data_IF_174413307410
#
_entry.id   IF_174413307410
#
_cell.length_a   1.000
_cell.length_b   1.000
_cell.length_c   1.000
_cell.angle_alpha   90.00
_cell.angle_beta   90.00
_cell.angle_gamma   90.00
#
_symmetry.space_group_name_H-M   'P 1'
#
loop_
_entity.id
_entity.type
_entity.pdbx_description
1 polymer ?
#
# COMPACT_ATOMS: atom_id res chain seq x y z
N UNK A 1 -13.68 28.70 -8.75
CA UNK A 1 -14.24 27.14 -9.54
C UNK A 1 -12.89 26.27 -8.60
N UNK A 2 -12.99 25.23 -8.22
CA UNK A 2 -12.35 23.96 -7.40
C UNK A 2 -11.44 23.46 -8.94
N UNK A 3 -10.42 23.05 -8.47
CA UNK A 3 -9.59 22.37 -9.48
C UNK A 3 -9.98 20.92 -10.25
N UNK A 4 -10.11 20.47 -11.35
CA UNK A 4 -10.89 19.75 -11.69
C UNK A 4 -10.73 18.42 -10.97
N UNK A 5 -9.69 17.98 -10.44
CA UNK A 5 -9.48 16.48 -9.57
C UNK A 5 -10.33 16.91 -8.50
N UNK A 6 -10.50 17.88 -7.97
CA UNK A 6 -11.41 17.70 -6.68
C UNK A 6 -13.03 18.20 -6.94
N UNK A 7 -13.25 18.00 -8.27
CA UNK A 7 -14.91 18.34 -8.71
C UNK A 7 -14.90 16.98 -9.19
N UNK A 8 -14.06 16.02 -9.28
CA UNK A 8 -14.07 14.30 -9.88
C UNK A 8 -13.89 13.69 -8.64
N UNK A 9 -13.54 14.24 -7.43
CA UNK A 9 -13.54 13.58 -6.56
C UNK A 9 -15.32 13.95 -5.65
N UNK A 10 -15.30 14.69 -5.69
CA UNK A 10 -17.01 15.20 -5.00
C UNK A 10 -18.14 14.65 -6.03
N UNK A 11 -17.99 14.31 -7.06
CA UNK A 11 -18.88 13.61 -8.12
C UNK A 11 -18.71 12.11 -7.48
N UNK A 12 -17.37 11.55 -7.33
CA UNK A 12 -17.86 10.55 -6.60
C UNK A 12 -18.06 9.86 -4.66
N UNK A 13 -17.77 11.04 -4.40
CA UNK A 13 -18.06 11.46 -3.02
C UNK A 13 -18.78 12.04 -2.60
N UNK A 14 -19.11 13.68 -2.05
CA UNK A 14 -19.14 14.80 -1.66
C UNK A 14 -18.21 15.79 -1.92
N UNK A 15 -19.50 17.27 -1.04
CA UNK A 15 -18.08 18.40 -1.08
C UNK A 15 -17.32 18.80 0.07
N UNK A 16 -17.89 18.16 1.44
CA UNK A 16 -17.12 17.99 2.49
C UNK A 16 -15.92 17.42 2.56
N UNK A 17 -16.11 15.58 1.52
CA UNK A 17 -14.65 14.94 2.00
C UNK A 17 -13.99 15.10 0.89
N UNK A 18 -14.11 16.08 -0.44
CA UNK A 18 -13.69 16.41 -1.22
C UNK A 18 -12.25 17.81 -1.04
N UNK A 19 -13.06 18.09 0.15
CA UNK A 19 -12.41 19.14 1.38
C UNK A 19 -11.30 19.01 2.11
N UNK A 20 -11.90 18.14 2.76
CA UNK A 20 -10.94 17.08 3.92
C UNK A 20 -9.88 16.50 2.98
N UNK A 21 -10.21 15.45 2.06
CA UNK A 21 -8.93 15.34 1.42
C UNK A 21 -7.81 16.54 0.84
N UNK A 22 -8.48 17.85 0.30
CA UNK A 22 -7.41 18.77 -0.33
C UNK A 22 -6.79 19.27 0.83
N UNK A 23 -7.50 19.84 2.34
CA UNK A 23 -6.89 20.22 3.53
C UNK A 23 -5.81 19.27 4.18
N UNK A 24 -5.68 17.94 4.04
CA UNK A 24 -4.81 16.91 4.40
C UNK A 24 -3.40 16.43 3.46
N UNK A 25 -3.61 16.66 2.28
CA UNK A 25 -2.65 16.38 1.11
C UNK A 25 -2.19 17.98 0.93
N UNK A 26 -3.06 18.87 0.95
CA UNK A 26 -2.10 20.18 0.36
C UNK A 26 -0.65 20.66 0.08
N UNK A 27 -0.05 20.85 -0.47
CA UNK A 27 1.69 20.80 -0.49
C UNK A 27 2.31 19.42 -0.83
N UNK A 28 1.69 18.44 -0.69
CA UNK A 28 1.84 16.78 -1.13
C UNK A 28 1.77 16.82 -2.56
N UNK A 29 3.07 15.67 -3.07
CA UNK A 29 2.47 14.93 -4.62
C UNK A 29 2.04 13.70 -3.95
N UNK A 30 0.21 13.72 -4.09
CA UNK A 30 -0.04 12.05 -3.51
C UNK A 30 -0.18 11.17 -5.12
N UNK A 31 0.51 10.24 -4.89
CA UNK A 31 0.40 9.02 -5.80
C UNK A 31 -0.71 7.90 -6.24
N UNK A 32 -1.43 7.86 -6.53
CA UNK A 32 -2.69 7.03 -6.36
C UNK A 32 -2.24 5.39 -7.42
N UNK A 33 -1.83 4.33 -6.49
CA UNK A 33 -1.21 3.44 -7.43
C UNK A 33 -2.62 2.35 -7.75
N UNK A 34 -2.65 1.73 -8.91
CA UNK A 34 -3.77 0.75 -9.21
C UNK A 34 -3.95 0.08 -8.19
N UNK A 35 -5.29 0.23 -7.62
CA UNK A 35 -6.22 -0.82 -6.27
C UNK A 35 -5.40 -2.17 -6.23
N UNK A 36 -5.98 -2.91 -7.91
CA UNK A 36 -5.95 -3.86 -7.43
C UNK A 36 -4.52 -4.76 -7.64
N UNK A 37 -3.79 -4.11 -8.29
CA UNK A 37 -2.00 -4.59 -8.42
C UNK A 37 -2.08 -4.13 -6.74
N UNK A 38 -1.95 -3.75 -6.25
CA UNK A 38 -1.54 -3.15 -4.47
C UNK A 38 -2.41 -4.26 -3.68
N UNK A 39 -3.80 -4.53 -4.19
CA UNK A 39 -4.43 -5.81 -3.16
C UNK A 39 -3.79 -7.49 -3.56
N UNK A 40 -3.74 -7.39 -4.57
CA UNK A 40 -2.88 -8.75 -5.18
C UNK A 40 -1.46 -9.00 -4.22
N UNK A 41 -0.59 -7.72 -4.56
CA UNK A 41 0.97 -7.64 -4.00
C UNK A 41 0.40 -8.02 -2.10
N UNK A 42 -0.54 -7.03 -1.64
CA UNK A 42 -0.46 -7.30 -0.30
C UNK A 42 -1.30 -8.45 -0.09
N UNK A 43 -1.91 -9.01 -0.74
CA UNK A 43 -2.55 -10.23 0.21
C UNK A 43 -1.40 -11.49 -0.44
N UNK A 44 -0.50 -11.34 -1.47
CA UNK A 44 0.94 -11.89 -1.87
C UNK A 44 1.97 -11.88 -0.64
N UNK A 45 2.14 -10.79 0.08
CA UNK A 45 2.73 -10.19 0.56
C UNK A 45 2.63 -10.32 2.08
N UNK A 46 1.34 -10.71 2.60
CA UNK A 46 0.58 -11.15 3.61
C UNK A 46 1.11 -12.27 3.90
N UNK A 47 0.51 -13.31 2.29
CA UNK A 47 0.96 -15.19 2.28
C UNK A 47 2.30 -15.29 2.85
N UNK A 48 3.57 -14.35 1.98
CA UNK A 48 4.99 -14.81 2.53
C UNK A 48 5.07 -14.43 3.80
N UNK A 49 4.42 -13.52 4.54
CA UNK A 49 4.97 -13.72 6.00
C UNK A 49 4.29 -14.56 7.20
N UNK A 50 3.34 -14.79 6.52
CA UNK A 50 2.37 -15.85 7.15
C UNK A 50 3.24 -17.27 7.15
N UNK A 51 3.76 -17.40 6.10
CA UNK A 51 4.76 -18.66 5.56
C UNK A 51 5.72 -18.71 6.13
N UNK A 52 6.31 -17.59 6.05
CA UNK A 52 7.59 -17.05 7.06
C UNK A 52 7.78 -17.51 8.32
N UNK A 53 6.43 -16.95 9.35
CA UNK A 53 5.86 -17.69 10.55
C UNK A 53 5.95 -18.44 11.26
N UNK A 54 5.57 -19.65 10.00
CA UNK A 54 5.32 -21.25 10.18
C UNK A 54 6.61 -21.68 9.93
N UNK A 55 7.69 -21.25 9.87
CA UNK A 55 9.04 -21.45 9.88
C UNK A 55 9.46 -21.89 8.30
N UNK A 56 8.49 -21.44 6.96
CA UNK A 56 9.35 -21.71 6.31
C UNK A 56 10.59 -20.93 5.55
N UNK A 57 11.64 -21.72 4.93
CA UNK A 57 13.23 -21.29 4.94
C UNK A 57 12.78 -20.20 3.78
N UNK A 58 13.46 -19.13 4.22
CA UNK A 58 13.93 -17.96 2.57
C UNK A 58 13.75 -18.06 0.99
N UNK A 59 15.18 -19.75 1.09
CA UNK A 59 15.21 -20.29 0.08
C UNK A 59 13.49 -20.89 -0.55
N UNK A 60 13.13 -21.67 0.06
CA UNK A 60 12.09 -22.23 -0.07
C UNK A 60 10.68 -21.18 -0.75
N UNK A 61 10.38 -19.92 0.45
CA UNK A 61 9.86 -18.72 -0.20
C UNK A 61 10.07 -18.54 -1.64
N UNK A 62 11.27 -17.90 -1.86
CA UNK A 62 11.93 -17.64 -2.65
C UNK A 62 11.32 -18.64 -4.40
N UNK A 63 11.37 -19.69 -3.93
CA UNK A 63 11.03 -20.92 -5.00
C UNK A 63 9.64 -20.81 -4.99
N UNK A 64 8.58 -20.87 -3.73
CA UNK A 64 6.99 -21.35 -4.16
C UNK A 64 6.61 -19.92 -4.42
N UNK A 65 6.87 -18.82 -4.31
CA UNK A 65 6.20 -17.51 -4.58
C UNK A 65 7.10 -16.93 -6.23
N UNK A 66 7.91 -17.44 -7.10
CA UNK A 66 8.48 -17.45 -7.83
C UNK A 66 9.14 -15.86 -7.41
N UNK A 67 10.09 -15.45 -6.80
CA UNK A 67 11.02 -14.63 -6.33
C UNK A 67 11.99 -14.50 -5.88
N UNK A 68 13.08 -13.23 -6.19
CA UNK A 68 14.22 -13.67 -5.95
C UNK A 68 14.61 -13.63 -3.91
N UNK A 69 15.33 -14.12 -3.76
CA UNK A 69 15.47 -13.88 -2.27
C UNK A 69 15.58 -12.67 -1.42
N UNK A 70 16.26 -12.12 -2.69
CA UNK A 70 16.00 -9.88 -2.28
C UNK A 70 14.85 -9.72 -2.32
N UNK A 71 14.13 -9.97 -2.80
CA UNK A 71 12.48 -9.61 -2.59
C UNK A 71 11.97 -9.94 -1.48
N UNK A 72 11.84 -11.25 -1.55
CA UNK A 72 11.57 -12.07 0.18
C UNK A 72 12.05 -11.02 0.81
N UNK A 73 13.39 -10.79 1.31
CA UNK A 73 13.49 -10.36 2.34
C UNK A 73 13.29 -9.22 2.69
N UNK A 74 13.37 -8.03 1.72
CA UNK A 74 12.36 -6.97 1.34
C UNK A 74 11.22 -6.94 1.61
N UNK A 75 10.35 -7.51 1.36
CA UNK A 75 8.80 -7.85 1.46
C UNK A 75 9.04 -8.22 2.72
N UNK A 76 9.53 -8.94 3.92
CA UNK A 76 9.72 -9.42 4.97
C UNK A 76 9.80 -8.16 6.04
N UNK A 77 10.86 -7.25 5.67
CA UNK A 77 11.47 -6.12 6.25
C UNK A 77 10.27 -4.78 6.27
N UNK A 78 9.60 -4.85 5.03
CA UNK A 78 8.56 -3.68 4.79
C UNK A 78 7.07 -4.37 5.56
N UNK A 79 6.87 -5.80 5.75
CA UNK A 79 5.92 -6.20 6.34
C UNK A 79 6.02 -6.32 7.84
N UNK A 80 6.77 -5.88 8.01
CA UNK A 80 7.49 -5.16 9.94
C UNK A 80 6.56 -3.89 9.90
N UNK A 81 5.79 -4.08 11.26
CA UNK A 81 4.75 -2.85 11.52
C UNK A 81 5.75 -1.53 11.55
N UNK A 82 5.70 -0.86 10.07
CA UNK A 82 6.21 0.63 9.72
C UNK A 82 5.34 1.44 10.49
N UNK A 83 5.68 1.82 12.08
CA UNK A 83 4.36 3.01 12.51
C UNK A 83 4.50 4.08 11.99
N UNK A 84 3.29 4.18 10.94
CA UNK A 84 3.14 5.18 10.53
C UNK A 84 2.51 6.27 11.20
N UNK A 85 3.80 6.71 11.64
CA UNK A 85 2.82 8.28 12.63
C UNK A 85 2.42 9.17 11.76
N UNK A 86 0.93 8.83 11.81
CA UNK A 86 0.21 9.77 10.78
C UNK A 86 0.93 11.35 12.15
N UNK A 87 0.57 12.72 11.70
CA UNK A 87 1.07 13.84 12.16
C UNK A 87 -0.75 14.13 12.68
N UNK A 88 -0.32 14.07 14.20
CA UNK A 88 -1.49 14.63 14.52
C UNK A 88 -2.10 16.21 14.23
#
# INVERSE_FOLDING_TARGET
>A
MIPEIYQEIEAVTDRETAKRIAELFQGCQVYFPIWDRTEKQRKRDMAIYRDRMAGIGIQELAKKYGLTERRIRAILNDAAPKQRRLPI
#
